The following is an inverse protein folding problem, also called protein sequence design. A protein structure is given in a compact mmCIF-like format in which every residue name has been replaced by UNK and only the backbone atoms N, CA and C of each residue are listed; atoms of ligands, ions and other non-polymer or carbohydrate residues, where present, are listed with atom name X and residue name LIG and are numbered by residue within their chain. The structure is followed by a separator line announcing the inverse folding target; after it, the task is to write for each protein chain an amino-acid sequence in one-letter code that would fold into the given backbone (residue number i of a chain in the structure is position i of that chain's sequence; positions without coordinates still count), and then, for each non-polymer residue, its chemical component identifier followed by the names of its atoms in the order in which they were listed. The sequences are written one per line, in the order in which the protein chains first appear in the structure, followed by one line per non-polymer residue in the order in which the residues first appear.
data_IF_151834487781
#
_entry.id   IF_151834487781
#
_cell.length_a   1.000
_cell.length_b   1.000
_cell.length_c   1.000
_cell.angle_alpha   90.00
_cell.angle_beta   90.00
_cell.angle_gamma   90.00
#
_symmetry.space_group_name_H-M   'P 1'
#
loop_
_entity.id
_entity.type
_entity.pdbx_description
1 polymer ?
#
# COMPACT_ATOMS: atom_id res chain seq x y z
N UNK A 1 27.73 2.83 14.24
CA UNK A 1 26.59 2.06 13.61
C UNK A 1 25.34 2.03 13.73
N UNK A 2 24.30 2.51 13.18
CA UNK A 2 23.02 2.68 13.50
C UNK A 2 22.45 0.89 12.72
N UNK A 3 21.43 -0.22 13.17
CA UNK A 3 20.93 -0.67 12.57
C UNK A 3 19.65 -0.16 12.07
N UNK A 4 19.24 -0.49 10.85
CA UNK A 4 17.49 -0.78 10.54
C UNK A 4 17.40 -1.71 9.66
N UNK A 5 16.14 -1.85 9.53
CA UNK A 5 15.69 -3.15 8.59
C UNK A 5 14.53 -3.21 8.10
N UNK A 6 13.92 -4.87 7.31
CA UNK A 6 13.13 -4.80 6.86
C UNK A 6 12.53 -6.46 7.80
N UNK A 7 11.13 -6.40 8.26
CA UNK A 7 10.81 -7.92 8.55
C UNK A 7 9.26 -8.61 8.31
N UNK A 8 9.24 -9.01 7.11
CA UNK A 8 8.59 -10.22 6.52
C UNK A 8 8.40 -11.40 6.36
N UNK A 9 7.97 -11.90 5.66
CA UNK A 9 8.08 -12.98 5.15
C UNK A 9 7.43 -13.80 3.23
N UNK A 10 8.24 -14.20 2.30
CA UNK A 10 9.79 -13.80 1.75
C UNK A 10 9.56 -12.68 1.84
N UNK A 11 11.27 -11.88 2.54
CA UNK A 11 11.79 -10.61 2.13
C UNK A 11 12.94 -10.64 1.26
N UNK A 12 13.66 -11.65 0.74
CA UNK A 12 14.71 -11.67 0.13
C UNK A 12 14.64 -10.68 -1.62
N UNK A 13 13.48 -10.41 -2.31
CA UNK A 13 13.53 -9.89 -3.54
C UNK A 13 13.31 -8.25 -3.22
N UNK A 14 12.84 -7.90 -1.98
CA UNK A 14 13.37 -6.57 -1.17
C UNK A 14 13.94 -5.44 -1.90
N UNK A 15 13.84 -4.45 -2.54
CA UNK A 15 14.56 -3.79 -2.98
C UNK A 15 14.68 -2.62 -1.23
N UNK A 16 14.12 -2.27 -0.76
CA UNK A 16 14.29 -1.52 0.43
C UNK A 16 15.73 -1.63 0.93
N UNK A 17 16.47 -2.65 1.19
CA UNK A 17 17.51 -2.61 1.60
C UNK A 17 18.38 -1.88 0.79
N UNK A 18 18.86 -2.67 -0.83
CA UNK A 18 19.64 -1.55 -1.53
C UNK A 18 19.68 -0.24 -1.81
N UNK A 19 17.96 0.22 -1.54
CA UNK A 19 17.69 1.70 -1.60
C UNK A 19 17.83 2.13 -0.02
N UNK A 20 18.35 2.07 1.26
CA UNK A 20 18.28 2.57 1.81
C UNK A 20 20.07 2.34 2.27
N UNK A 21 21.08 1.38 2.17
CA UNK A 21 22.29 0.98 1.99
C UNK A 21 22.98 2.17 1.06
N UNK A 22 22.26 2.48 -0.22
CA UNK A 22 22.78 3.16 -1.08
C UNK A 22 22.47 4.75 -0.74
N UNK A 23 21.32 5.26 -0.06
CA UNK A 23 21.36 6.56 0.57
C UNK A 23 22.64 6.87 1.73
N UNK A 24 22.37 5.45 2.89
CA UNK A 24 23.67 5.46 3.84
C UNK A 24 24.60 5.66 3.49
N UNK A 25 25.20 5.39 2.80
CA UNK A 25 26.54 5.47 1.70
C UNK A 25 26.86 7.04 1.43
N UNK A 26 25.59 7.46 0.54
CA UNK A 26 25.92 8.44 -0.28
C UNK A 26 25.79 9.39 0.55
N UNK A 27 25.09 9.60 1.97
CA UNK A 27 25.05 10.58 2.92
C UNK A 27 26.02 10.78 3.73
N UNK A 28 27.18 9.67 3.93
CA UNK A 28 27.69 9.13 5.12
C UNK A 28 26.50 9.09 6.51
N UNK A 29 25.93 8.31 6.69
CA UNK A 29 25.21 7.82 7.40
C UNK A 29 25.82 6.57 8.21
N UNK A 30 26.82 6.53 9.44
CA UNK A 30 26.93 5.17 9.53
C UNK A 30 25.85 4.33 10.19
N UNK A 31 25.15 3.89 9.36
CA UNK A 31 24.14 2.83 9.39
C UNK A 31 24.09 1.61 8.00
N UNK A 32 23.33 0.56 8.60
CA UNK A 32 22.98 -0.35 7.66
C UNK A 32 21.55 -0.92 7.89
N UNK A 33 21.08 -1.42 6.25
CA UNK A 33 19.99 -2.18 6.36
C UNK A 33 19.87 -3.30 6.64
N UNK A 34 19.10 -3.79 6.90
CA UNK A 34 19.07 -5.57 6.80
C UNK A 34 17.54 -6.10 6.50
N UNK A 35 17.81 -7.33 6.00
CA UNK A 35 16.59 -8.03 5.81
C UNK A 35 16.35 -9.05 6.78
N UNK A 36 15.05 -9.09 7.52
CA UNK A 36 15.02 -9.98 8.39
C UNK A 36 13.59 -10.95 8.55
N UNK A 37 14.17 -12.27 7.41
CA UNK A 37 13.16 -12.87 7.30
C UNK A 37 12.32 -13.76 8.56
N UNK A 38 10.90 -13.51 9.12
CA UNK A 38 10.66 -13.93 9.88
C UNK A 38 9.45 -15.09 9.54
N UNK A 39 9.34 -16.06 10.09
CA UNK A 39 8.59 -16.88 9.91
C UNK A 39 6.49 -16.79 10.31
N UNK A 40 6.06 -16.95 9.88
CA UNK A 40 4.34 -16.60 10.55
C UNK A 40 4.50 -17.58 11.82
N UNK A 41 3.99 -16.73 12.95
CA UNK A 41 4.00 -16.98 14.73
C UNK A 41 5.39 -16.90 15.50
N UNK A 42 6.31 -16.45 14.38
CA UNK A 42 7.92 -16.00 15.21
C UNK A 42 8.06 -14.32 15.19
N UNK A 43 7.06 -13.77 14.93
CA UNK A 43 6.75 -12.22 15.07
C UNK A 43 7.65 -11.97 15.96
N UNK A 44 6.19 -11.48 17.08
CA UNK A 44 6.72 -11.17 18.44
C UNK A 44 8.00 -11.22 18.72
N UNK A 45 8.49 -12.53 18.99
CA UNK A 45 9.46 -13.32 19.88
C UNK A 45 11.37 -12.60 18.78
N UNK A 46 11.24 -12.18 18.01
CA UNK A 46 12.29 -11.51 16.53
C UNK A 46 11.79 -10.26 16.83
N UNK A 47 10.70 -9.48 16.71
CA UNK A 47 10.48 -7.96 16.97
C UNK A 47 11.36 -7.38 18.27
N UNK A 48 10.88 -8.28 19.33
CA UNK A 48 11.42 -7.98 20.68
C UNK A 48 12.27 -8.22 20.87
N UNK A 49 13.29 -9.55 20.40
CA UNK A 49 14.70 -9.46 20.43
C UNK A 49 15.46 -8.14 19.68
N UNK A 50 14.93 -7.85 17.94
CA UNK A 50 15.54 -7.00 17.71
C UNK A 50 15.61 -5.82 18.07
N UNK A 51 14.66 -5.27 18.89
CA UNK A 51 14.54 -3.81 19.51
C UNK A 51 15.74 -4.10 20.90
N UNK A 52 15.53 -5.10 21.77
CA UNK A 52 16.33 -5.69 22.51
C UNK A 52 17.94 -5.27 22.37
N UNK A 53 18.49 -5.80 20.98
CA UNK A 53 19.51 -5.42 20.19
C UNK A 53 20.08 -3.98 19.42
N UNK A 54 18.69 -3.23 19.86
CA UNK A 54 19.42 -2.14 19.85
C UNK A 54 19.17 -1.81 18.21
N UNK A 55 18.18 -2.23 17.30
CA UNK A 55 17.97 -1.51 16.09
C UNK A 55 16.80 -0.53 16.01
N UNK A 56 17.32 0.60 15.63
CA UNK A 56 16.73 2.00 15.63
C UNK A 56 15.38 1.63 14.75
N UNK A 57 15.17 1.21 13.86
CA UNK A 57 13.50 1.14 13.66
C UNK A 57 13.65 -0.16 12.17
N UNK A 58 12.19 -0.56 11.60
CA UNK A 58 12.01 -1.12 10.59
C UNK A 58 11.27 -0.74 9.87
N UNK A 59 11.35 -1.40 8.83
CA UNK A 59 10.05 -1.29 8.28
C UNK A 59 9.21 -3.48 8.00
N UNK A 60 8.12 -2.76 7.95
CA UNK A 60 7.00 -4.22 7.88
C UNK A 60 6.26 -4.07 6.82
N UNK A 61 6.58 -5.56 6.28
CA UNK A 61 5.87 -5.69 5.12
C UNK A 61 5.19 -7.30 5.12
N UNK A 62 4.87 -7.59 4.33
CA UNK A 62 3.33 -8.78 4.54
C UNK A 62 4.31 -9.96 4.90
N UNK A 63 3.67 -11.06 5.62
CA UNK A 63 2.37 -10.48 6.32
C UNK A 63 1.94 -9.77 7.60
N UNK A 64 3.12 -8.90 7.94
CA UNK A 64 2.89 -8.65 9.16
C UNK A 64 2.39 -6.89 9.72
N UNK A 65 2.44 -6.68 8.70
CA UNK A 65 1.37 -4.84 8.71
C UNK A 65 0.50 -4.42 9.57
N UNK A 66 -0.54 -6.10 9.70
CA UNK A 66 -1.90 -5.70 10.48
C UNK A 66 -1.36 -6.14 12.02
N UNK A 67 -0.79 -7.24 12.11
CA UNK A 67 -0.06 -8.45 13.59
C UNK A 67 0.72 -7.33 14.63
N UNK A 68 1.94 -6.43 13.64
CA UNK A 68 3.23 -5.77 13.99
C UNK A 68 2.55 -5.06 15.52
N UNK A 69 0.50 -4.10 15.02
CA UNK A 69 0.41 -3.20 15.78
C UNK A 69 0.33 -3.54 17.11
N UNK A 70 0.11 -4.97 17.59
CA UNK A 70 -0.24 -5.40 19.07
C UNK A 70 1.00 -5.57 19.88
N UNK A 71 2.36 -5.12 19.31
CA UNK A 71 3.43 -5.45 19.95
C UNK A 71 3.84 -3.71 19.88
N UNK A 72 3.43 -2.94 19.37
CA UNK A 72 3.68 -0.79 19.83
C UNK A 72 3.26 -1.02 20.47
N UNK A 73 4.15 0.36 21.82
CA UNK A 73 3.87 0.94 22.33
C UNK A 73 2.93 2.48 21.92
N UNK A 74 3.38 2.93 20.59
CA UNK A 74 2.54 4.05 20.30
C UNK A 74 2.00 3.52 18.53
N UNK A 75 1.02 4.29 18.06
CA UNK A 75 0.66 4.29 16.98
C UNK A 75 0.60 6.12 16.43
N UNK A 76 1.28 6.32 15.19
CA UNK A 76 0.71 7.64 14.02
C UNK A 76 -0.90 7.31 14.29
N UNK A 77 -1.38 8.63 14.45
CA UNK A 77 -2.76 9.05 13.58
C UNK A 77 -3.26 8.13 12.62
N UNK A 78 -2.73 8.04 11.42
CA UNK A 78 -2.93 7.77 10.14
C UNK A 78 -2.57 6.04 10.44
N UNK A 79 -1.69 5.67 10.88
CA UNK A 79 -1.40 4.47 11.08
C UNK A 79 -2.79 3.69 11.86
N UNK A 80 -3.50 4.17 12.77
CA UNK A 80 -4.27 3.85 13.63
C UNK A 80 -5.61 3.99 12.67
N UNK A 81 -5.74 4.81 11.78
CA UNK A 81 -6.78 4.81 10.81
C UNK A 81 -6.96 3.53 9.73
N UNK A 82 -5.85 3.74 9.13
CA UNK A 82 -5.57 2.48 8.16
C UNK A 82 -5.34 1.29 8.75
N UNK A 83 -5.06 0.83 10.29
CA UNK A 83 -5.10 -0.12 10.69
C UNK A 83 -3.69 -1.16 10.40
N UNK A 84 -2.71 -0.38 10.08
CA UNK A 84 -1.70 -1.09 9.31
C UNK A 84 -0.29 -0.80 9.28
N UNK A 85 0.73 -0.88 10.28
CA UNK A 85 2.15 -0.17 9.90
C UNK A 85 2.92 -0.90 8.81
N UNK A 86 3.72 -0.08 8.10
CA UNK A 86 4.73 -0.37 6.88
C UNK A 86 6.06 0.28 7.84
N UNK A 87 6.27 0.96 8.81
CA UNK A 87 7.46 1.56 9.32
C UNK A 87 7.04 1.76 10.74
N UNK A 88 8.17 1.39 11.29
CA UNK A 88 8.28 1.01 13.12
C UNK A 88 9.62 2.29 13.69
N UNK A 89 9.84 3.26 14.19
CA UNK A 89 10.65 4.23 14.88
C UNK A 89 11.11 2.86 16.77
N UNK A 90 12.58 3.19 16.57
CA UNK A 90 12.62 2.84 18.12
C UNK A 90 13.25 3.65 18.32
N UNK A 91 13.21 4.24 19.99
CA UNK A 91 13.34 5.50 20.63
C UNK A 91 14.46 4.95 21.38
N UNK A 92 15.31 5.58 21.94
CA UNK A 92 16.67 5.51 22.79
C UNK A 92 15.98 4.60 23.89
N UNK A 93 14.95 5.27 24.47
CA UNK A 93 14.46 4.31 26.11
C UNK A 93 14.14 2.77 25.31
N UNK A 94 13.77 2.48 23.82
CA UNK A 94 13.31 1.71 23.53
C UNK A 94 12.12 1.14 23.24
N UNK A 95 11.09 2.13 23.31
CA UNK A 95 9.93 2.25 23.05
C UNK A 95 9.57 2.78 21.65
N UNK A 96 8.39 2.11 21.53
CA UNK A 96 8.38 1.47 19.73
C UNK A 96 7.10 2.49 19.04
N UNK A 97 7.26 2.98 18.40
CA UNK A 97 5.89 4.11 17.48
C UNK A 97 5.96 3.59 16.24
N UNK A 98 4.88 3.11 15.43
CA UNK A 98 4.32 2.60 13.99
C UNK A 98 3.71 3.94 13.32
N UNK A 99 4.02 3.78 12.30
CA UNK A 99 3.76 4.44 11.10
C UNK A 99 3.23 3.94 9.85
N UNK A 100 2.94 4.92 9.10
CA UNK A 100 2.13 4.20 7.58
C UNK A 100 2.63 4.99 6.31
N UNK A 101 3.66 5.13 6.22
CA UNK A 101 4.36 5.99 4.45
C UNK A 101 4.29 5.09 3.55
N UNK A 102 3.44 4.18 3.05
CA UNK A 102 2.86 3.86 2.23
C UNK A 102 1.89 4.67 1.45
N UNK A 103 0.79 4.87 2.43
CA UNK A 103 -0.48 5.91 1.79
C UNK A 103 0.09 7.65 1.25
N UNK A 104 0.97 8.23 1.89
CA UNK A 104 1.27 9.25 1.82
C UNK A 104 2.32 9.42 0.69
N UNK A 105 3.14 8.58 0.32
CA UNK A 105 4.41 7.72 -0.73
C UNK A 105 3.35 7.89 -1.50
N UNK A 106 2.13 6.70 -1.43
CA UNK A 106 1.66 7.05 -3.08
C UNK A 106 0.48 8.49 -3.44
N UNK A 107 0.08 8.82 -2.33
CA UNK A 107 -0.30 10.14 -2.99
C UNK A 107 0.76 11.34 -3.15
N UNK A 108 1.67 11.39 -2.93
CA UNK A 108 3.26 12.11 -3.16
C UNK A 108 3.69 11.47 -4.70
N UNK A 109 3.43 10.75 -5.48
CA UNK A 109 3.52 9.89 -6.57
C UNK A 109 2.35 10.47 -7.28
N UNK A 110 1.48 9.95 -6.93
CA UNK A 110 -0.15 10.39 -8.00
C UNK A 110 -0.84 11.63 -8.14
N UNK A 111 -0.19 12.58 -7.06
CA UNK A 111 -0.14 14.26 -7.44
C UNK A 111 0.77 14.72 -8.53
N UNK A 112 1.88 14.55 -7.67
CA UNK A 112 3.59 15.04 -8.19
C UNK A 112 4.15 14.53 -9.55
N UNK A 113 4.01 13.26 -9.33
CA UNK A 113 4.78 12.48 -10.49
C UNK A 113 4.01 11.74 -11.96
N UNK A 114 2.50 11.79 -11.07
CA UNK A 114 2.04 11.39 -12.26
C UNK A 114 1.15 12.91 -13.07
N UNK A 115 0.78 13.55 -11.78
CA UNK A 115 0.13 14.75 -11.91
C UNK A 115 -1.27 14.63 -12.55
N UNK A 116 -1.99 14.32 -11.53
CA UNK A 116 -3.19 13.26 -11.20
C UNK A 116 -4.20 14.82 -10.64
N UNK A 117 -5.15 15.40 -10.55
CA UNK A 117 -5.53 15.93 -9.67
C UNK A 117 -7.02 15.17 -9.37
N UNK A 118 -6.90 14.76 -8.14
CA UNK A 118 -7.58 13.81 -7.21
C UNK A 118 -8.97 15.08 -6.81
N UNK A 119 -8.85 15.82 -6.43
CA UNK A 119 -10.31 16.58 -5.78
C UNK A 119 -11.23 16.14 -6.78
N UNK A 120 -12.12 15.85 -6.23
CA UNK A 120 -13.81 15.31 -6.62
C UNK A 120 -13.33 14.48 -7.48
N UNK A 121 -12.83 13.47 -7.76
CA UNK A 121 -12.49 12.66 -8.65
C UNK A 121 -13.41 11.33 -7.73
N UNK A 122 -13.81 10.64 -9.11
CA UNK A 122 -14.61 9.28 -8.77
C UNK A 122 -13.41 8.15 -9.25
N UNK A 123 -13.02 7.04 -8.25
CA UNK A 123 -12.00 5.92 -8.22
C UNK A 123 -12.10 4.85 -7.90
N UNK A 124 -11.59 4.10 -8.56
CA UNK A 124 -11.98 2.63 -8.32
C UNK A 124 -10.86 1.99 -8.13
N UNK A 125 -11.13 0.85 -6.79
CA UNK A 125 -9.65 -0.01 -6.31
C UNK A 125 -10.57 -1.35 -6.83
N UNK A 126 -9.55 -2.24 -7.30
CA UNK A 126 -9.24 -3.87 -7.17
C UNK A 126 -8.50 -3.93 -6.18
N UNK A 127 -9.30 -4.67 -5.00
CA UNK A 127 -8.76 -5.06 -3.90
C UNK A 127 -9.28 -4.73 -2.43
N UNK A 128 -9.02 -4.89 -1.19
CA UNK A 128 -9.35 -4.37 -0.17
C UNK A 128 -8.13 -5.09 1.44
N UNK A 129 -7.48 -5.41 0.77
CA UNK A 129 -6.27 -5.99 1.57
C UNK A 129 -5.49 -4.28 2.02
N UNK A 130 -4.04 -4.45 2.79
CA UNK A 130 -3.59 -3.92 3.30
C UNK A 130 -2.60 -2.51 2.67
N UNK A 131 -2.77 -2.71 1.97
CA UNK A 131 -2.10 -1.88 0.13
C UNK A 131 -3.90 -0.83 -0.24
N UNK A 132 -4.77 -1.61 -0.01
CA UNK A 132 -6.10 -1.48 -0.58
C UNK A 132 -6.12 0.25 0.50
N UNK A 133 -6.19 -0.77 1.92
CA UNK A 133 -6.42 0.23 3.53
C UNK A 133 -5.49 1.51 3.20
N UNK A 134 -4.48 1.70 2.83
CA UNK A 134 -3.45 2.34 2.90
C UNK A 134 -3.92 3.97 2.18
N UNK A 135 -3.91 3.13 0.54
CA UNK A 135 -4.46 4.27 -0.28
C UNK A 135 -5.52 4.87 -0.60
N UNK A 136 -6.79 3.77 0.23
CA UNK A 136 -8.16 4.12 -0.19
C UNK A 136 -8.59 5.25 1.13
N UNK A 137 -7.89 5.06 1.94
CA UNK A 137 -7.79 6.12 3.54
C UNK A 137 -7.24 7.59 2.87
N UNK A 138 -6.44 6.96 2.15
CA UNK A 138 -5.90 8.83 1.90
C UNK A 138 -6.57 9.39 0.58
N UNK A 139 -6.75 8.83 -0.26
CA UNK A 139 -7.49 9.02 -0.96
C UNK A 139 -8.83 9.58 -0.62
N UNK A 140 -9.40 8.88 0.15
CA UNK A 140 -11.20 9.73 1.03
C UNK A 140 -10.34 10.90 2.11
N UNK A 141 -9.05 11.51 2.60
CA UNK A 141 -8.63 12.20 3.02
C UNK A 141 -8.16 13.05 2.04
N UNK A 142 -7.70 13.25 1.54
CA UNK A 142 -7.01 14.00 0.38
C UNK A 142 -7.97 14.53 -0.79
N UNK A 143 -9.40 14.31 -0.43
CA UNK A 143 -10.87 14.88 -1.38
C UNK A 143 -11.04 14.00 -2.64
N UNK A 144 -10.88 12.62 -2.26
CA UNK A 144 -11.50 11.77 -3.58
C UNK A 144 -13.17 12.23 -3.69
N UNK A 145 -13.70 12.41 -4.47
CA UNK A 145 -15.26 12.34 -4.55
C UNK A 145 -15.91 11.31 -4.51
N UNK A 146 -15.53 10.05 -4.82
CA UNK A 146 -16.05 8.72 -4.60
C UNK A 146 -14.69 7.25 -4.95
N UNK A 147 -15.10 6.54 -3.91
CA UNK A 147 -14.45 5.48 -4.15
C UNK A 147 -15.50 4.34 -4.40
N UNK A 148 -15.06 3.35 -5.36
CA UNK A 148 -15.64 2.05 -5.34
C UNK A 148 -15.19 0.99 -5.32
N UNK A 149 -15.09 -0.10 -4.62
CA UNK A 149 -14.20 -0.85 -3.96
C UNK A 149 -14.89 -2.56 -4.59
N UNK A 150 -14.07 -2.89 -5.08
CA UNK A 150 -13.91 -4.59 -5.43
C UNK A 150 -12.99 -5.39 -5.14
N UNK A 151 -13.93 -6.65 -3.86
CA UNK A 151 -12.43 -7.44 -3.78
C UNK A 151 -13.55 -8.93 -4.11
N UNK A 152 -12.69 -10.08 -3.99
CA UNK A 152 -13.43 -11.80 -4.71
C UNK A 152 -13.84 -12.13 -2.84
N UNK A 153 -12.91 -11.26 -2.07
CA UNK A 153 -13.81 -11.54 -0.26
C UNK A 153 -14.45 -10.64 0.13
N UNK A 154 -15.68 -10.50 0.26
CA UNK A 154 -16.36 -9.46 -0.17
C UNK A 154 -16.53 -8.24 1.38
N UNK A 155 -16.45 -9.85 2.26
CA UNK A 155 -16.21 -9.40 4.05
C UNK A 155 -15.29 -8.05 3.86
N UNK A 156 -14.13 -8.45 3.20
CA UNK A 156 -12.78 -7.42 3.45
C UNK A 156 -13.13 -6.07 2.73
N UNK A 157 -13.86 -6.37 1.60
CA UNK A 157 -14.12 -5.21 1.05
C UNK A 157 -15.20 -4.41 1.99
N UNK A 158 -16.38 -4.80 2.37
CA UNK A 158 -17.14 -4.31 3.27
C UNK A 158 -16.43 -3.93 4.76
N UNK A 159 -15.77 -4.67 5.25
CA UNK A 159 -15.04 -3.89 6.35
C UNK A 159 -14.29 -2.64 6.02
N UNK A 160 -13.80 -2.53 4.52
CA UNK A 160 -12.79 -1.42 4.45
C UNK A 160 -13.79 -0.56 4.53
N UNK A 161 -15.18 -0.58 3.39
CA UNK A 161 -15.91 0.63 3.32
C UNK A 161 -16.42 1.37 4.38
N UNK A 162 -17.09 0.42 4.95
CA UNK A 162 -18.09 0.77 6.78
C UNK A 162 -16.83 1.53 7.23
N UNK A 163 -15.22 1.44 7.52
CA UNK A 163 -13.87 2.50 8.15
C UNK A 163 -14.26 3.29 6.96
N UNK A 164 -14.48 3.36 5.73
CA UNK A 164 -13.99 4.48 5.19
C UNK A 164 -15.24 5.55 5.43
N UNK A 165 -16.46 5.10 5.07
CA UNK A 165 -17.46 5.83 5.53
C UNK A 165 -17.65 6.19 7.22
N UNK A 166 -17.30 5.93 8.11
CA UNK A 166 -17.00 5.81 9.22
C UNK A 166 -15.74 7.17 9.81
N UNK A 167 -15.47 7.36 8.73
CA UNK A 167 -14.42 8.71 9.19
C UNK A 167 -14.45 9.46 7.85
N UNK A 168 -15.16 9.12 7.22
CA UNK A 168 -14.82 10.69 5.85
C UNK A 168 -16.35 10.69 5.38
N UNK A 169 -17.13 11.84 5.48
CA UNK A 169 -18.46 12.16 5.17
C UNK A 169 -18.15 12.71 3.71
N UNK A 170 -17.12 13.23 3.45
CA UNK A 170 -17.03 13.97 1.90
C UNK A 170 -16.81 13.27 0.83
N UNK A 171 -16.33 11.81 0.99
CA UNK A 171 -16.51 11.16 -0.12
C UNK A 171 -17.48 9.70 -0.09
N UNK A 172 -18.33 9.77 -0.93
CA UNK A 172 -19.12 8.65 -1.57
C UNK A 172 -18.47 7.22 -1.51
N UNK A 173 -18.48 6.47 -0.67
CA UNK A 173 -18.04 5.40 -0.96
C UNK A 173 -18.97 4.30 -0.99
N UNK A 174 -18.74 2.98 -2.31
CA UNK A 174 -19.61 2.39 -2.55
C UNK A 174 -18.71 1.17 -2.65
N UNK A 175 -19.47 -0.52 -2.61
CA UNK A 175 -19.26 -1.61 -3.32
C UNK A 175 -19.68 -2.02 -4.57
N UNK A 176 -19.12 -2.67 -5.31
CA UNK A 176 -19.39 -3.48 -6.42
C UNK A 176 -19.74 -4.83 -6.12
N UNK A 177 -20.62 -5.37 -6.94
CA UNK A 177 -20.81 -6.72 -7.02
C UNK A 177 -19.69 -7.78 -7.88
N UNK A 178 -19.26 -7.07 -8.93
CA UNK A 178 -18.38 -8.00 -9.70
C UNK A 178 -17.40 -6.59 -10.16
N UNK A 179 -15.98 -7.01 -11.42
CA UNK A 179 -15.02 -6.18 -10.90
C UNK A 179 -15.53 -5.16 -12.21
N UNK A 180 -16.11 -5.76 -13.30
CA UNK A 180 -16.44 -4.93 -14.52
C UNK A 180 -17.20 -3.77 -13.67
N UNK A 181 -18.28 -3.78 -12.87
CA UNK A 181 -18.92 -2.67 -12.86
C UNK A 181 -18.32 -1.48 -11.58
N UNK A 182 -16.78 -1.91 -11.54
CA UNK A 182 -15.64 -0.46 -11.27
C UNK A 182 -15.72 -0.06 -12.28
N UNK A 183 -15.68 -0.38 -13.47
CA UNK A 183 -15.52 1.07 -14.62
C UNK A 183 -16.47 1.41 -15.49
N UNK A 184 -17.80 1.00 -15.38
CA UNK A 184 -19.21 1.12 -15.36
C UNK A 184 -19.17 2.56 -15.72
N UNK A 185 -19.51 3.64 -14.47
CA UNK A 185 -19.70 4.79 -14.41
C UNK A 185 -18.47 5.56 -14.88
N UNK A 186 -17.60 5.18 -15.92
CA UNK A 186 -16.30 5.72 -15.96
C UNK A 186 -15.39 6.61 -15.00
N UNK A 187 -15.05 5.99 -14.34
CA UNK A 187 -14.06 6.70 -12.86
C UNK A 187 -12.91 6.87 -14.09
N UNK A 188 -12.59 8.24 -13.02
CA UNK A 188 -11.15 8.92 -13.36
C UNK A 188 -9.91 7.80 -13.11
N UNK A 189 -9.89 7.52 -11.99
CA UNK A 189 -9.00 6.62 -11.38
C UNK A 189 -9.07 5.34 -11.13
N UNK A 190 -8.07 4.16 -11.57
CA UNK A 190 -8.64 3.03 -11.53
C UNK A 190 -7.41 2.14 -10.66
N UNK A 191 -7.41 1.64 -9.75
CA UNK A 191 -6.03 1.27 -8.78
C UNK A 191 -6.17 0.01 -8.58
N UNK A 192 -5.06 -0.57 -9.14
CA UNK A 192 -4.81 -2.27 -8.80
C UNK A 192 -4.03 -2.61 -7.40
N UNK A 193 -4.89 -3.11 -6.49
CA UNK A 193 -4.46 -2.74 -4.98
C UNK A 193 -4.39 -4.65 -4.62
N UNK A 194 -4.42 -5.58 -6.07
CA UNK A 194 -4.59 -7.31 -5.77
C UNK A 194 -2.84 -7.36 -5.78
N UNK A 195 -2.51 -8.36 -5.73
CA UNK A 195 -1.19 -9.22 -6.17
C UNK A 195 -1.73 -9.75 -7.65
N UNK A 196 -2.75 -9.83 -8.37
CA UNK A 196 -2.91 -10.09 -9.26
C UNK A 196 -2.16 -9.09 -10.69
N UNK A 197 -1.26 -9.45 -12.23
CA UNK A 197 -0.36 -9.46 -12.12
C UNK A 197 0.85 -9.28 -12.20
N UNK A 198 1.45 -9.94 -10.99
CA UNK A 198 2.92 -10.12 -10.02
C UNK A 198 3.17 -11.58 -10.91
N UNK A 199 2.45 -12.56 -11.20
CA UNK A 199 2.41 -13.53 -12.06
C UNK A 199 2.76 -13.43 -13.59
N UNK A 200 3.41 -14.61 -14.26
CA UNK A 200 3.23 -14.47 -16.00
C UNK A 200 2.13 -14.84 -16.61
N UNK A 201 1.28 -15.72 -15.51
CA UNK A 201 -0.10 -16.64 -16.15
C UNK A 201 -1.28 -15.65 -15.43
N UNK A 202 -0.93 -14.59 -14.88
CA UNK A 202 -2.00 -13.37 -14.49
C UNK A 202 -2.78 -13.04 -15.54
N UNK A 203 -3.87 -12.69 -15.54
CA UNK A 203 -4.70 -12.08 -16.51
C UNK A 203 -5.53 -11.09 -15.40
N UNK A 204 -6.07 -9.92 -16.45
CA UNK A 204 -7.32 -9.52 -16.25
C UNK A 204 -8.22 -9.75 -15.90
N UNK A 205 -8.83 -9.44 -14.62
CA UNK A 205 -10.13 -9.41 -14.02
C UNK A 205 -11.34 -8.90 -13.81
N UNK A 206 -10.82 -8.16 -15.06
CA UNK A 206 -12.17 -7.23 -15.32
C UNK A 206 -12.16 -7.15 -17.11
N UNK A 207 -13.27 -7.12 -17.58
CA UNK A 207 -13.14 -6.58 -19.56
C UNK A 207 -12.57 -5.69 -20.04
N UNK A 208 -11.29 -5.61 -20.43
CA UNK A 208 -10.69 -4.10 -20.83
C UNK A 208 -11.63 -3.36 -22.21
N UNK A 209 -12.40 -3.85 -22.53
CA UNK A 209 -13.44 -2.62 -23.22
C UNK A 209 -13.89 -1.73 -22.51
N UNK A 210 -14.08 -1.56 -21.13
CA UNK A 210 -14.56 -0.36 -20.39
C UNK A 210 -13.38 0.43 -20.10
N UNK A 211 -11.85 0.24 -20.34
CA UNK A 211 -11.05 0.91 -20.29
C UNK A 211 -11.58 2.26 -21.62
N UNK A 212 -10.67 3.23 -21.05
CA UNK A 212 -11.11 4.86 -21.86
C UNK A 212 -9.74 5.79 -22.22
N UNK A 213 -9.80 6.22 -22.92
CA UNK A 213 -8.32 6.89 -22.90
C UNK A 213 -8.24 8.36 -21.82
N UNK A 214 -9.48 8.76 -20.97
CA UNK A 214 -9.11 9.64 -20.31
C UNK A 214 -9.10 9.11 -18.58
N UNK A 215 -9.10 7.82 -18.76
CA UNK A 215 -8.47 6.93 -17.63
C UNK A 215 -7.03 6.67 -17.49
N UNK A 216 -6.73 7.55 -15.89
CA UNK A 216 -5.88 7.02 -15.12
C UNK A 216 -5.37 5.53 -14.42
N UNK A 217 -4.87 5.00 -15.19
CA UNK A 217 -4.24 3.12 -14.32
C UNK A 217 -3.16 3.43 -13.58
N UNK A 218 -3.52 3.25 -11.85
CA UNK A 218 -2.20 2.98 -11.51
C UNK A 218 -2.30 1.44 -10.88
N UNK A 219 -1.42 0.65 -11.13
CA UNK A 219 -0.76 -0.54 -10.74
C UNK A 219 0.02 -0.72 -9.45
N UNK A 220 -0.17 -1.28 -8.37
CA UNK A 220 0.45 -0.95 -7.10
C UNK A 220 1.50 -2.44 -7.29
N UNK A 221 1.24 -3.54 -8.36
CA UNK A 221 2.47 -4.12 -8.13
C UNK A 221 3.53 -3.57 -9.21
N UNK A 222 4.83 -3.85 -8.69
CA UNK A 222 5.89 -2.80 -9.23
C UNK A 222 6.90 -3.91 -9.88
N UNK A 223 6.53 -5.12 -9.91
CA UNK A 223 7.35 -6.38 -10.37
C UNK A 223 6.19 -7.66 -11.39
N UNK A 224 6.09 -7.79 -12.31
CA UNK A 224 7.36 -6.27 -12.93
C UNK A 224 6.53 -5.33 -13.59
N UNK A 225 7.59 -5.12 -14.10
CA UNK A 225 7.27 -3.19 -14.56
C UNK A 225 6.35 -2.87 -15.52
N UNK A 226 5.55 -3.85 -16.26
CA UNK A 226 4.71 -4.09 -17.14
C UNK A 226 4.14 -4.74 -17.40
N UNK A 227 2.84 -4.93 -16.08
CA UNK A 227 1.64 -5.88 -15.63
C UNK A 227 0.93 -6.15 -17.24
N UNK A 228 -0.07 -7.38 -17.02
CA UNK A 228 -0.96 -7.44 -18.29
C UNK A 228 -1.72 -6.21 -17.96
N UNK A 229 -2.05 -5.60 -16.83
CA UNK A 229 -3.08 -4.03 -16.84
C UNK A 229 -2.33 -3.18 -17.74
N UNK A 230 -1.56 -2.55 -17.34
CA UNK A 230 -0.70 -1.88 -17.76
C UNK A 230 -0.51 -1.72 -19.30
N UNK A 231 -0.12 -3.06 -19.59
CA UNK A 231 0.04 -3.21 -21.20
C UNK A 231 -1.05 -2.98 -22.18
N UNK A 232 -2.60 -3.42 -21.67
CA UNK A 232 -3.96 -3.50 -21.66
C UNK A 232 -4.05 -1.66 -21.69
N UNK A 233 -3.94 -1.01 -20.65
CA UNK A 233 -4.07 0.26 -20.21
C UNK A 233 -3.51 1.14 -21.53
N UNK A 234 -2.18 1.09 -21.79
CA UNK A 234 -1.48 1.44 -22.57
C UNK A 234 -2.23 1.09 -24.24
N UNK A 235 -2.54 -0.06 -24.89
CA UNK A 235 -3.39 -0.55 -25.71
C UNK A 235 -4.34 0.39 -26.24
N UNK A 236 -5.42 0.74 -24.72
CA UNK A 236 -6.52 1.22 -25.02
C UNK A 236 -6.34 2.43 -24.36
N UNK A 237 -4.87 3.44 -24.71
CA UNK A 237 -4.70 5.23 -24.86
C UNK A 237 -4.97 5.25 -23.50
N UNK A 238 -5.30 4.39 -22.20
CA UNK A 238 -4.95 5.19 -21.01
C UNK A 238 -3.72 5.40 -20.79
N UNK A 239 -3.70 6.50 -19.26
CA UNK A 239 -2.52 6.91 -19.03
C UNK A 239 -2.02 5.90 -17.48
N UNK A 240 -0.80 4.81 -17.90
CA UNK A 240 -1.02 3.72 -16.88
C UNK A 240 0.69 4.02 -16.55
N UNK A 241 0.54 3.78 -14.87
CA UNK A 241 1.25 4.22 -13.92
C UNK A 241 1.87 3.09 -13.10
#
# INVERSE_FOLDING_TARGET
MKIYGLIGFPVKHSYSAVMHNAAFKELGVDARYELFEVKPGELEARFKGLVGQGVCGFNITVPYKEEIINFLDELDREAHLIGAVNTVKVNEDKTTKGFNTDGPGFITHLTRIVGFNLQGKKVSILGAGGAARAVSTQLAKNGAGSIALFDMDRDKAKGLAAKLEANFSNCDIGLVSEADALLQDKPDLLINATPVGMYKEDRLVFNPEYLHPKLVVYDLVYNPAQTPLLREAKRKGCSGV
#
